data_IF_171763138765
#
_entry.id   IF_171763138765
#
_cell.length_a   1.000
_cell.length_b   1.000
_cell.length_c   1.000
_cell.angle_alpha   90.00
_cell.angle_beta   90.00
_cell.angle_gamma   90.00
#
_symmetry.space_group_name_H-M   'P 1'
#
loop_
_entity.id
_entity.type
_entity.pdbx_description
1 polymer ?
#
# COMPACT_ATOMS: atom_id res chain seq x y z
N UNK A 1 12.77 35.33 4.86
CA UNK A 1 13.22 33.93 4.06
C UNK A 1 12.30 33.00 5.22
N UNK A 2 11.31 33.15 5.19
CA UNK A 2 10.44 31.66 5.22
C UNK A 2 8.72 31.83 4.63
N UNK A 3 9.01 32.21 3.62
CA UNK A 3 7.55 32.39 3.11
C UNK A 3 7.22 31.01 2.54
N UNK A 4 7.88 29.56 2.57
CA UNK A 4 7.64 28.66 2.27
C UNK A 4 6.26 27.90 2.82
N UNK A 5 6.84 28.12 4.24
CA UNK A 5 6.03 27.42 5.17
C UNK A 5 4.48 28.22 6.02
N UNK A 6 4.73 29.29 5.41
CA UNK A 6 3.22 30.65 5.39
C UNK A 6 2.25 30.10 4.73
N UNK A 7 3.06 30.11 3.31
CA UNK A 7 2.00 30.18 2.04
C UNK A 7 1.93 28.84 1.63
N UNK A 8 1.19 28.16 2.06
CA UNK A 8 1.07 26.58 1.55
C UNK A 8 -0.32 26.62 1.09
N UNK A 9 -0.32 26.66 -0.39
CA UNK A 9 -1.63 26.95 -1.33
C UNK A 9 -2.37 25.41 -0.70
N UNK A 10 -3.92 25.77 -0.52
CA UNK A 10 -4.35 24.97 0.14
C UNK A 10 -4.77 23.91 -1.52
N UNK A 11 -4.88 22.22 -0.98
CA UNK A 11 -5.43 21.74 -2.07
C UNK A 11 -6.38 21.00 -1.89
N UNK A 12 -7.00 21.56 -1.22
CA UNK A 12 -7.82 20.84 -0.60
C UNK A 12 -9.50 20.11 -1.65
N UNK A 13 -9.95 20.97 -2.63
CA UNK A 13 -10.66 21.28 -3.16
C UNK A 13 -10.38 20.05 -4.38
N UNK A 14 -9.13 20.55 -4.75
CA UNK A 14 -8.33 19.42 -5.94
C UNK A 14 -8.21 18.30 -5.37
N UNK A 15 -8.02 17.91 -3.91
CA UNK A 15 -7.86 16.46 -3.41
C UNK A 15 -9.14 16.13 -3.17
N UNK A 16 -10.30 16.98 -3.04
CA UNK A 16 -11.78 16.04 -2.89
C UNK A 16 -11.94 15.92 -4.37
N UNK A 17 -11.57 16.55 -5.22
CA UNK A 17 -12.22 15.86 -6.83
C UNK A 17 -11.77 14.53 -6.87
N UNK A 18 -10.24 14.71 -6.73
CA UNK A 18 -9.76 13.61 -7.14
C UNK A 18 -10.18 12.39 -6.55
N UNK A 19 -10.23 12.39 -5.22
CA UNK A 19 -10.84 11.00 -4.32
C UNK A 19 -12.33 10.74 -4.26
N UNK A 20 -13.13 11.77 -4.67
CA UNK A 20 -14.31 11.67 -4.92
C UNK A 20 -14.85 11.41 -6.32
N UNK A 21 -13.55 10.86 -7.38
CA UNK A 21 -13.85 10.31 -8.31
C UNK A 21 -14.61 8.65 -8.13
N UNK A 22 -14.89 8.24 -8.77
CA UNK A 22 -15.66 6.14 -8.47
C UNK A 22 -14.06 5.73 -8.55
N UNK A 23 -14.05 4.81 -7.96
CA UNK A 23 -13.33 3.73 -7.82
C UNK A 23 -12.37 3.57 -6.89
N UNK A 24 -11.56 2.32 -6.36
CA UNK A 24 -11.11 1.63 -5.29
C UNK A 24 -10.03 2.91 -4.69
N UNK A 25 -10.52 3.53 -2.86
CA UNK A 25 -9.58 4.65 -2.89
C UNK A 25 -8.07 3.84 -2.83
N UNK A 26 -7.88 2.58 -2.44
CA UNK A 26 -6.50 2.52 -2.13
C UNK A 26 -5.60 2.50 -3.43
N UNK A 27 -6.36 2.22 -4.68
CA UNK A 27 -5.40 2.36 -5.78
C UNK A 27 -5.36 3.94 -6.05
N UNK A 28 -5.89 5.30 -5.73
CA UNK A 28 -5.81 6.30 -5.73
C UNK A 28 -4.57 6.97 -5.76
N UNK A 29 -3.49 7.40 -6.46
CA UNK A 29 -2.47 7.81 -6.53
C UNK A 29 -1.45 7.61 -7.23
N UNK A 30 -0.18 8.28 -7.78
CA UNK A 30 0.67 7.57 -8.84
C UNK A 30 1.66 6.72 -8.38
N UNK A 31 1.70 6.88 -7.20
CA UNK A 31 2.94 6.02 -6.18
C UNK A 31 2.04 4.71 -5.38
N UNK A 32 1.14 4.52 -6.06
CA UNK A 32 0.25 3.46 -4.48
C UNK A 32 0.01 2.50 -5.24
N UNK A 33 0.12 2.38 -6.74
CA UNK A 33 0.45 1.22 -7.45
C UNK A 33 1.57 0.30 -7.36
N UNK A 34 2.88 0.72 -7.26
CA UNK A 34 3.99 -0.10 -6.93
C UNK A 34 3.79 -0.67 -5.57
N UNK A 35 3.67 -0.06 -4.63
CA UNK A 35 3.87 -0.06 -2.98
C UNK A 35 2.30 -1.32 -3.01
N UNK A 36 1.12 -1.14 -3.54
CA UNK A 36 0.53 -2.67 -3.37
C UNK A 36 1.02 -3.47 -4.00
N UNK A 37 1.50 -3.48 -5.17
CA UNK A 37 2.25 -4.69 -6.00
C UNK A 37 3.59 -5.32 -5.08
N UNK A 38 4.19 -4.39 -3.98
CA UNK A 38 5.60 -4.70 -3.60
C UNK A 38 4.70 -5.19 -1.92
N UNK A 39 3.64 -4.53 -1.63
CA UNK A 39 3.13 -5.68 -0.52
C UNK A 39 2.24 -6.76 -0.40
N UNK A 40 1.60 -6.83 -1.74
CA UNK A 40 0.94 -7.95 -2.43
C UNK A 40 2.05 -9.54 -2.68
N UNK A 41 3.29 -9.06 -2.44
CA UNK A 41 4.52 -9.88 -3.24
C UNK A 41 4.92 -10.40 -2.08
N UNK A 42 5.11 -9.29 -0.57
CA UNK A 42 5.60 -9.75 0.79
C UNK A 42 4.55 -10.64 0.97
N UNK A 43 3.15 -10.05 1.20
CA UNK A 43 2.68 -11.20 2.14
C UNK A 43 1.54 -12.81 1.31
N UNK A 44 2.02 -12.66 -0.20
CA UNK A 44 2.18 -14.01 -0.43
C UNK A 44 3.28 -14.95 -0.57
N UNK A 45 4.27 -14.50 -0.24
CA UNK A 45 5.48 -15.36 0.09
C UNK A 45 5.32 -15.42 1.39
N UNK A 46 5.52 -14.58 2.51
CA UNK A 46 4.92 -14.94 4.00
C UNK A 46 4.10 -16.14 4.02
N UNK A 47 2.86 -15.82 3.76
CA UNK A 47 1.69 -17.00 3.35
C UNK A 47 2.34 -18.30 3.03
N UNK A 48 2.82 -18.36 1.57
CA UNK A 48 3.60 -19.38 0.74
C UNK A 48 4.72 -19.86 2.35
N UNK A 49 5.60 -19.25 3.19
CA UNK A 49 6.97 -19.51 3.41
C UNK A 49 5.75 -20.11 4.89
N UNK A 50 5.16 -19.76 5.75
CA UNK A 50 4.15 -20.10 6.64
C UNK A 50 3.60 -21.81 6.37
N UNK A 51 2.74 -21.74 4.72
CA UNK A 51 1.99 -23.14 4.90
C UNK A 51 3.34 -23.66 4.54
N UNK A 52 4.74 -23.66 3.82
CA UNK A 52 5.42 -24.68 3.97
C UNK A 52 6.08 -25.46 5.52
N UNK A 53 6.24 -24.26 6.30
CA UNK A 53 6.80 -24.64 7.23
C UNK A 53 5.56 -25.46 8.21
N UNK A 54 4.24 -24.92 7.71
CA UNK A 54 3.35 -26.20 8.66
C UNK A 54 3.57 -27.46 8.18
N UNK A 55 3.43 -27.26 6.76
CA UNK A 55 3.21 -28.92 6.17
C UNK A 55 4.52 -29.98 6.61
N UNK A 56 5.98 -28.86 7.03
CA UNK A 56 6.95 -29.36 7.33
C UNK A 56 6.79 -30.10 9.45
N UNK A 57 6.15 -29.01 9.87
CA UNK A 57 5.54 -29.26 10.93
C UNK A 57 4.92 -30.67 11.32
N UNK A 58 4.18 -30.64 10.12
CA UNK A 58 2.96 -31.84 10.10
C UNK A 58 3.67 -33.13 9.56
N UNK A 59 4.92 -32.90 9.26
CA UNK A 59 5.99 -34.45 8.31
C UNK A 59 6.16 -34.65 9.69
N UNK A 60 6.71 -33.96 10.95
CA UNK A 60 7.63 -34.18 11.81
C UNK A 60 9.15 -33.98 10.90
N UNK A 61 9.34 -33.16 9.99
CA UNK A 61 10.84 -32.53 9.35
C UNK A 61 11.17 -31.07 9.74
N UNK A 62 12.02 -31.00 10.91
CA UNK A 62 12.64 -29.83 11.63
C UNK A 62 13.40 -28.99 10.08
#
# INVERSE_FOLDING_TARGET
>A
MFNWIVNRPNRVIELQKYYQQPGPVFLKGRLRKPIIVAYSVMLSGTFLGALYGSVRMAQGKK
#
